data_IF_833030577601
#
_entry.id   IF_833030577601
#
_cell.length_a   1.000
_cell.length_b   1.000
_cell.length_c   1.000
_cell.angle_alpha   90.00
_cell.angle_beta   90.00
_cell.angle_gamma   90.00
#
_symmetry.space_group_name_H-M   'P 1'
#
loop_
_entity.id
_entity.type
_entity.pdbx_description
1 polymer ?
#
# COMPACT_ATOMS: atom_id res chain seq x y z
N UNK A 1 -33.52 -4.75 7.44
CA UNK A 1 -32.80 -5.15 7.13
C UNK A 1 -32.00 -5.70 5.82
N UNK A 2 -30.75 -6.20 5.51
CA UNK A 2 -30.05 -5.73 4.26
C UNK A 2 -29.13 -7.18 4.29
N UNK A 3 -28.97 -7.73 3.62
CA UNK A 3 -28.22 -9.16 2.78
C UNK A 3 -26.73 -8.41 1.66
N UNK A 4 -26.23 -8.71 1.87
CA UNK A 4 -25.27 -8.21 0.67
C UNK A 4 -23.87 -9.62 0.46
N UNK A 5 -24.34 -10.40 -0.59
CA UNK A 5 -23.52 -11.21 -1.09
C UNK A 5 -22.55 -10.77 -2.25
N UNK A 6 -21.44 -11.15 -2.19
CA UNK A 6 -20.09 -10.78 -2.75
C UNK A 6 -18.80 -12.21 -3.32
N UNK A 7 -19.10 -12.37 -4.54
CA UNK A 7 -18.14 -13.55 -4.83
C UNK A 7 -17.14 -12.69 -5.91
N UNK A 8 -15.90 -12.75 -5.92
CA UNK A 8 -14.95 -12.25 -7.17
C UNK A 8 -14.13 -13.49 -7.20
N UNK A 9 -13.59 -14.13 -8.68
CA UNK A 9 -12.57 -14.66 -8.95
C UNK A 9 -12.08 -13.92 -9.89
N UNK A 10 -10.50 -14.07 -9.89
CA UNK A 10 -9.15 -13.23 -10.61
C UNK A 10 -8.49 -14.17 -10.80
N UNK A 11 -8.32 -14.78 -12.20
CA UNK A 11 -7.34 -15.26 -13.01
C UNK A 11 -6.15 -14.55 -13.61
N UNK A 12 -5.27 -14.46 -13.91
CA UNK A 12 -4.22 -14.28 -14.59
C UNK A 12 -2.85 -15.03 -14.64
N UNK A 13 -2.72 -15.32 -16.03
CA UNK A 13 -1.90 -16.38 -16.29
C UNK A 13 -0.68 -15.50 -17.42
N UNK A 14 0.65 -15.28 -17.06
CA UNK A 14 1.65 -15.12 -18.98
C UNK A 14 2.87 -16.01 -18.49
N UNK A 15 3.25 -16.04 -20.06
CA UNK A 15 4.18 -17.09 -20.39
C UNK A 15 5.34 -16.91 -19.66
N UNK A 16 6.13 -17.29 -19.41
CA UNK A 16 7.44 -17.08 -18.87
C UNK A 16 8.23 -16.94 -20.07
N UNK A 17 8.51 -16.74 -21.24
CA UNK A 17 9.35 -16.76 -22.45
C UNK A 17 9.85 -15.29 -22.35
N UNK A 18 9.97 -14.62 -21.48
CA UNK A 18 10.41 -13.33 -20.97
C UNK A 18 11.96 -13.82 -20.84
N UNK A 19 12.96 -13.39 -21.45
CA UNK A 19 14.40 -13.24 -21.12
C UNK A 19 14.68 -12.80 -20.15
N UNK A 20 14.67 -12.77 -18.97
CA UNK A 20 15.48 -12.21 -17.80
C UNK A 20 16.58 -12.35 -17.86
N UNK A 21 17.69 -11.04 -17.89
CA UNK A 21 19.10 -11.07 -18.02
C UNK A 21 20.08 -10.67 -18.39
N UNK A 22 20.89 -9.47 -18.31
CA UNK A 22 21.83 -9.08 -18.65
C UNK A 22 21.48 -7.89 -19.12
N UNK A 23 20.08 -7.20 -19.36
CA UNK A 23 20.12 -5.75 -19.37
C UNK A 23 19.98 -6.09 -20.64
N UNK A 24 19.98 -6.66 -22.27
CA UNK A 24 19.68 -6.77 -23.29
C UNK A 24 18.20 -6.73 -23.49
N UNK A 25 17.40 -6.82 -22.80
CA UNK A 25 15.50 -6.96 -23.44
C UNK A 25 15.43 -5.37 -23.39
N UNK A 26 15.80 -4.30 -22.66
CA UNK A 26 15.32 -3.29 -22.30
C UNK A 26 15.74 -2.54 -23.35
N UNK A 27 16.80 -2.50 -24.45
CA UNK A 27 16.67 -2.30 -25.72
C UNK A 27 15.49 -1.85 -26.73
N UNK A 28 14.49 -2.52 -26.03
CA UNK A 28 13.30 -2.84 -27.18
C UNK A 28 11.89 -2.52 -25.67
N UNK A 29 11.92 -1.60 -25.30
CA UNK A 29 10.79 -1.98 -23.97
C UNK A 29 9.24 -1.64 -24.46
N UNK A 30 9.38 -1.76 -25.45
CA UNK A 30 7.75 -1.64 -26.42
C UNK A 30 7.64 -3.21 -27.46
N UNK A 31 8.20 -3.74 -27.22
CA UNK A 31 8.48 -5.29 -27.73
C UNK A 31 9.13 -6.32 -26.58
N UNK A 32 8.46 -6.94 -26.00
CA UNK A 32 8.79 -7.87 -24.80
C UNK A 32 9.70 -8.94 -25.90
N UNK A 33 11.14 -8.84 -25.66
CA UNK A 33 12.09 -9.88 -26.19
C UNK A 33 11.40 -11.36 -25.82
N UNK A 34 10.78 -11.84 -26.83
CA UNK A 34 10.26 -13.58 -26.52
C UNK A 34 11.29 -14.30 -26.66
N UNK A 35 11.79 -14.84 -25.70
CA UNK A 35 12.90 -15.86 -25.27
C UNK A 35 11.88 -17.18 -25.64
N UNK A 36 12.82 -18.51 -25.88
CA UNK A 36 12.46 -19.30 -25.80
C UNK A 36 12.12 -19.94 -23.98
N UNK A 37 10.72 -20.16 -23.89
CA UNK A 37 10.43 -20.68 -22.18
C UNK A 37 11.33 -21.89 -21.89
N UNK A 38 11.98 -21.57 -20.79
CA UNK A 38 12.33 -23.20 -19.89
C UNK A 38 11.80 -23.91 -19.96
N UNK A 39 12.36 -25.38 -20.25
CA UNK A 39 11.29 -26.31 -20.13
C UNK A 39 10.65 -26.91 -18.93
N UNK A 40 11.77 -26.26 -17.92
CA UNK A 40 11.01 -26.69 -16.45
C UNK A 40 10.27 -25.35 -15.71
N UNK A 41 9.79 -24.25 -16.72
CA UNK A 41 9.26 -22.80 -16.42
C UNK A 41 7.66 -23.42 -16.24
N UNK A 42 6.52 -22.81 -15.28
CA UNK A 42 5.42 -23.08 -15.57
C UNK A 42 4.75 -21.49 -15.80
N UNK A 43 3.84 -21.62 -16.31
CA UNK A 43 2.98 -20.30 -16.22
C UNK A 43 3.54 -19.25 -15.14
N UNK A 44 3.79 -18.00 -15.25
CA UNK A 44 3.57 -17.18 -13.96
C UNK A 44 2.26 -16.60 -13.90
N UNK A 45 2.13 -15.77 -12.91
CA UNK A 45 0.81 -14.88 -12.71
C UNK A 45 -0.33 -15.60 -11.47
N UNK A 46 -0.87 -15.62 -11.50
CA UNK A 46 -2.39 -16.00 -10.49
C UNK A 46 -2.88 -16.98 -10.88
N UNK A 47 -2.69 -18.04 -10.52
CA UNK A 47 -3.53 -19.22 -10.69
C UNK A 47 -4.81 -19.11 -10.35
N UNK A 48 -5.39 -18.61 -9.41
CA UNK A 48 -6.72 -18.22 -8.57
C UNK A 48 -6.70 -17.33 -7.47
N UNK A 49 -7.23 -16.30 -7.68
CA UNK A 49 -7.92 -15.70 -6.56
C UNK A 49 -9.07 -15.20 -6.14
N UNK A 50 -9.58 -16.03 -5.25
CA UNK A 50 -11.20 -16.43 -4.85
C UNK A 50 -11.16 -15.24 -3.80
N UNK A 51 -12.48 -14.40 -3.77
CA UNK A 51 -12.67 -13.47 -2.95
C UNK A 51 -13.89 -13.55 -2.37
N UNK A 52 -15.25 -13.92 -1.28
CA UNK A 52 -16.37 -14.25 -0.92
C UNK A 52 -16.63 -12.92 0.14
N UNK A 53 -17.22 -12.54 0.69
CA UNK A 53 -18.01 -12.40 1.79
C UNK A 53 -19.58 -12.38 1.56
N UNK A 54 -20.00 -12.38 3.04
CA UNK A 54 -21.30 -12.13 3.22
C UNK A 54 -21.33 -10.95 4.50
N UNK A 55 -22.85 -10.22 3.93
CA UNK A 55 -22.92 -9.21 5.05
C UNK A 55 -24.36 -9.17 5.65
N UNK A 56 -24.17 -9.12 6.69
CA UNK A 56 -25.88 -8.76 7.20
C UNK A 56 -25.48 -7.45 7.79
N UNK A 57 -26.85 -6.28 7.51
CA UNK A 57 -27.34 -5.49 8.61
C UNK A 57 -28.24 -5.35 8.77
N UNK A 58 -28.73 -4.32 10.25
CA UNK A 58 -30.11 -4.54 10.88
C UNK A 58 -29.98 -3.80 11.22
N UNK A 59 -30.65 -2.83 11.07
CA UNK A 59 -31.24 -1.00 11.54
C UNK A 59 -31.80 -1.14 12.71
N UNK A 60 -31.60 -0.56 13.77
CA UNK A 60 -32.05 -0.38 15.15
C UNK A 60 -32.94 -1.84 15.56
N UNK A 61 -31.57 -2.72 15.88
CA UNK A 61 -31.75 -4.26 16.21
C UNK A 61 -31.58 -3.94 17.68
N UNK A 62 -31.23 -2.95 18.29
CA UNK A 62 -31.80 -2.55 19.97
C UNK A 62 -31.90 -0.97 19.51
N UNK A 63 -32.97 0.07 20.43
CA UNK A 63 -33.36 1.48 20.41
C UNK A 63 -31.54 1.87 19.77
N UNK A 64 -31.74 2.68 18.81
CA UNK A 64 -30.75 3.65 18.42
C UNK A 64 -29.45 2.99 18.38
N UNK A 65 -29.31 1.56 17.86
CA UNK A 65 -27.92 0.52 17.33
C UNK A 65 -28.53 -0.18 16.53
N UNK A 66 -27.55 0.13 15.64
CA UNK A 66 -27.86 -1.23 14.58
C UNK A 66 -26.40 -1.94 14.69
N UNK A 67 -26.76 -3.22 14.01
CA UNK A 67 -25.81 -4.36 13.47
C UNK A 67 -25.23 -4.18 12.30
N UNK A 68 -24.22 -4.43 12.16
CA UNK A 68 -23.16 -5.22 11.04
C UNK A 68 -22.57 -6.52 11.55
N UNK A 69 -22.88 -7.41 10.83
CA UNK A 69 -21.86 -8.64 11.08
C UNK A 69 -21.54 -9.46 9.42
N UNK A 70 -20.30 -9.54 9.23
CA UNK A 70 -19.80 -9.99 7.95
C UNK A 70 -19.48 -11.15 8.13
N UNK A 71 -19.10 -12.27 6.71
CA UNK A 71 -18.30 -13.16 7.37
C UNK A 71 -17.58 -13.47 5.67
N UNK A 72 -16.23 -12.99 5.97
CA UNK A 72 -15.23 -13.02 4.57
C UNK A 72 -14.46 -13.98 4.73
N UNK A 73 -13.92 -14.70 3.33
CA UNK A 73 -12.71 -15.14 3.12
C UNK A 73 -12.20 -15.29 1.59
N UNK A 74 -11.11 -15.79 1.48
CA UNK A 74 -10.18 -15.56 0.25
C UNK A 74 -8.97 -16.66 0.17
N UNK A 75 -8.62 -17.26 -1.09
CA UNK A 75 -7.74 -18.29 -1.14
C UNK A 75 -7.22 -17.38 -2.82
N UNK A 76 -5.82 -17.32 -2.56
CA UNK A 76 -4.89 -17.00 -3.19
C UNK A 76 -4.13 -17.89 -3.65
N UNK A 77 -3.34 -18.10 -4.79
CA UNK A 77 -2.53 -18.69 -5.50
C UNK A 77 -1.53 -18.24 -6.61
N UNK A 78 -0.67 -17.38 -6.69
CA UNK A 78 0.64 -16.83 -7.29
C UNK A 78 1.93 -17.22 -7.35
N UNK A 79 2.22 -17.59 -8.51
CA UNK A 79 3.74 -18.12 -9.04
C UNK A 79 4.43 -16.89 -9.65
N UNK A 80 5.40 -16.72 -9.03
CA UNK A 80 6.38 -15.33 -9.71
C UNK A 80 7.25 -16.55 -10.89
N UNK A 81 8.56 -14.90 -11.48
CA UNK A 81 9.01 -15.26 -12.71
C UNK A 81 9.73 -16.52 -12.18
N UNK A 82 10.61 -17.03 -13.34
CA UNK A 82 11.53 -18.13 -13.23
C UNK A 82 12.59 -17.89 -13.32
N UNK A 83 13.36 -18.29 -12.34
CA UNK A 83 15.00 -18.07 -12.38
C UNK A 83 16.04 -19.43 -12.61
N UNK A 84 16.54 -19.72 -13.58
CA UNK A 84 17.13 -20.28 -14.08
C UNK A 84 18.20 -20.88 -12.40
N UNK A 85 18.62 -22.17 -12.60
CA UNK A 85 19.20 -22.83 -11.76
C UNK A 85 20.65 -22.23 -11.72
N UNK A 86 21.03 -22.11 -10.89
CA UNK A 86 22.60 -21.10 -10.20
C UNK A 86 23.42 -21.98 -9.08
N UNK A 87 24.19 -22.55 -9.47
CA UNK A 87 25.51 -23.56 -8.49
C UNK A 87 25.38 -22.62 -7.26
N UNK A 88 25.73 -21.28 -7.31
CA UNK A 88 26.51 -19.80 -6.29
C UNK A 88 25.23 -19.81 -6.23
N UNK A 89 23.84 -19.91 -6.01
CA UNK A 89 22.75 -20.03 -5.12
C UNK A 89 21.63 -20.99 -4.81
N UNK A 90 21.87 -21.98 -3.65
CA UNK A 90 21.36 -23.28 -3.74
C UNK A 90 20.21 -23.12 -3.83
N UNK A 91 19.09 -22.05 -2.98
CA UNK A 91 17.87 -22.15 -3.49
C UNK A 91 17.23 -22.62 -4.55
N UNK A 92 18.53 -22.02 -6.28
CA UNK A 92 17.64 -22.31 -6.78
C UNK A 92 18.10 -23.63 -8.03
N UNK A 93 18.97 -24.51 -7.49
CA UNK A 93 19.94 -25.33 -7.59
C UNK A 93 19.41 -26.57 -8.61
N UNK A 94 18.63 -26.79 -7.94
CA UNK A 94 17.92 -28.43 -8.64
C UNK A 94 16.61 -27.88 -9.22
N UNK A 95 15.77 -27.40 -9.72
CA UNK A 95 14.56 -26.93 -9.64
C UNK A 95 14.65 -26.14 -11.03
N UNK A 96 13.55 -25.78 -11.68
CA UNK A 96 12.65 -24.74 -11.78
C UNK A 96 12.83 -23.44 -11.17
N UNK A 97 13.55 -22.79 -9.90
CA UNK A 97 13.49 -21.77 -9.65
C UNK A 97 12.40 -20.59 -9.14
N UNK A 98 10.86 -20.89 -9.48
CA UNK A 98 10.14 -20.29 -8.92
C UNK A 98 9.71 -20.36 -7.79
N UNK A 99 9.26 -19.25 -7.49
CA UNK A 99 8.80 -19.16 -6.11
C UNK A 99 7.35 -19.25 -6.15
N UNK A 100 6.22 -19.30 -5.56
CA UNK A 100 4.89 -18.97 -5.44
C UNK A 100 4.95 -18.12 -3.94
N UNK A 101 3.27 -17.83 -3.83
CA UNK A 101 2.61 -17.45 -2.43
C UNK A 101 1.18 -18.38 -2.58
N UNK A 102 0.77 -18.99 -1.61
CA UNK A 102 -0.31 -19.70 -1.14
C UNK A 102 -0.99 -18.70 -0.02
N UNK A 103 -2.10 -18.43 0.17
CA UNK A 103 -2.50 -17.47 1.15
C UNK A 103 -4.41 -18.29 0.93
N UNK A 104 -5.13 -17.93 2.36
CA UNK A 104 -5.95 -18.81 3.02
C UNK A 104 -6.57 -17.63 4.03
N UNK A 105 -7.37 -17.30 4.04
CA UNK A 105 -8.07 -16.05 5.30
C UNK A 105 -9.33 -16.57 5.21
N UNK A 106 -9.75 -16.57 6.40
CA UNK A 106 -11.64 -16.91 6.98
C UNK A 106 -11.64 -15.70 7.97
N UNK A 107 -12.40 -14.53 7.78
CA UNK A 107 -12.64 -13.58 9.11
C UNK A 107 -13.95 -13.37 9.41
N UNK A 108 -14.61 -13.12 9.96
CA UNK A 108 -15.77 -12.72 11.47
C UNK A 108 -15.51 -11.35 11.46
N UNK A 109 -16.14 -10.48 11.68
CA UNK A 109 -16.23 -9.02 11.79
C UNK A 109 -17.92 -8.97 12.36
N UNK A 110 -18.60 -8.57 13.79
CA UNK A 110 -19.23 -7.79 14.12
C UNK A 110 -19.18 -6.79 14.79
N UNK A 111 -20.03 -5.87 14.46
CA UNK A 111 -19.91 -4.54 14.85
C UNK A 111 -21.27 -3.68 15.46
N UNK A 112 -21.44 -2.88 16.42
CA UNK A 112 -22.42 -2.22 16.73
C UNK A 112 -22.24 -0.80 16.62
N UNK A 113 -22.92 -0.10 15.86
CA UNK A 113 -23.20 1.43 15.63
C UNK A 113 -24.58 2.12 16.42
N UNK A 114 -23.83 2.46 17.39
CA UNK A 114 -25.25 3.08 18.87
C UNK A 114 -24.89 5.07 18.61
N UNK A 115 -26.05 4.98 18.82
CA UNK A 115 -26.41 6.77 18.76
C UNK A 115 -26.76 6.97 20.15
N UNK A 116 -26.34 8.17 20.65
CA UNK A 116 -26.76 8.49 22.03
C UNK A 116 -27.02 10.36 21.64
N UNK A 117 -28.25 10.32 21.90
CA UNK A 117 -28.34 11.81 21.99
C UNK A 117 -28.42 12.47 23.19
N UNK A 118 -27.54 13.34 23.93
CA UNK A 118 -27.11 13.93 25.40
C UNK A 118 -28.42 15.19 25.42
N UNK A 119 -28.55 16.31 24.46
CA UNK A 119 -29.28 17.10 23.93
C UNK A 119 -28.97 17.52 22.21
N UNK A 120 -29.53 18.98 22.06
CA UNK A 120 -29.72 18.95 20.92
C UNK A 120 -28.34 19.66 20.16
N UNK A 121 -27.28 20.00 21.07
CA UNK A 121 -26.18 20.09 20.70
C UNK A 121 -24.89 19.51 20.95
N UNK A 122 -25.30 17.75 21.88
CA UNK A 122 -24.76 17.08 21.91
C UNK A 122 -25.08 16.09 21.74
N UNK A 123 -23.78 14.76 21.24
CA UNK A 123 -24.54 13.55 20.75
C UNK A 123 -22.92 12.84 20.52
N UNK A 124 -23.44 11.40 20.76
CA UNK A 124 -22.05 11.06 20.82
C UNK A 124 -22.38 9.11 19.70
N UNK A 125 -21.56 9.25 18.82
CA UNK A 125 -21.67 7.73 18.04
C UNK A 125 -20.30 6.84 18.30
N UNK A 126 -21.21 5.59 19.64
CA UNK A 126 -20.61 4.42 19.84
C UNK A 126 -20.12 3.76 18.69
N UNK A 127 -19.26 2.93 18.29
CA UNK A 127 -18.64 1.59 17.28
C UNK A 127 -17.91 0.88 18.39
N UNK A 128 -18.61 -0.15 18.81
CA UNK A 128 -18.27 -1.35 19.34
C UNK A 128 -18.09 -2.54 18.49
N UNK A 129 -16.86 -3.45 18.65
CA UNK A 129 -17.13 -4.83 18.12
C UNK A 129 -15.87 -5.35 18.05
N UNK A 130 -15.77 -6.85 17.74
CA UNK A 130 -14.93 -7.45 17.63
C UNK A 130 -14.65 -8.47 15.63
N UNK A 131 -13.22 -8.24 15.95
CA UNK A 131 -12.82 -8.53 14.59
C UNK A 131 -12.12 -10.11 15.06
N UNK A 132 -12.64 -11.69 14.27
CA UNK A 132 -11.65 -11.94 14.46
C UNK A 132 -10.96 -13.28 12.63
N UNK A 133 -9.76 -12.96 12.57
CA UNK A 133 -9.31 -13.15 11.22
C UNK A 133 -8.43 -14.82 11.61
N UNK A 134 -8.69 -15.74 11.04
CA UNK A 134 -7.85 -17.13 10.56
C UNK A 134 -6.77 -16.54 9.27
N UNK A 135 -5.65 -16.56 8.87
CA UNK A 135 -5.03 -16.67 8.00
C UNK A 135 -3.78 -17.76 7.76
N UNK A 136 -3.98 -18.56 7.12
CA UNK A 136 -2.57 -19.83 6.50
C UNK A 136 -1.88 -19.24 5.61
N UNK A 137 -0.72 -19.06 5.08
CA UNK A 137 0.21 -18.47 4.14
C UNK A 137 1.54 -19.15 4.15
N UNK A 138 2.06 -19.64 2.95
CA UNK A 138 3.14 -20.20 2.95
C UNK A 138 3.79 -19.08 1.58
N UNK A 139 5.17 -19.34 1.25
CA UNK A 139 6.05 -19.27 -0.27
C UNK A 139 6.59 -20.63 -0.48
N UNK A 140 6.01 -21.58 -1.02
CA UNK A 140 6.52 -22.86 -1.76
C UNK A 140 7.00 -22.47 -2.90
N UNK A 141 8.29 -23.14 -3.13
CA UNK A 141 8.74 -23.36 -4.56
C UNK A 141 8.01 -24.23 -5.29
N UNK A 142 7.77 -23.74 -6.90
CA UNK A 142 7.07 -25.07 -7.62
C UNK A 142 7.58 -26.49 -7.56
N UNK A 143 9.12 -26.79 -7.14
CA UNK A 143 9.72 -27.76 -7.09
C UNK A 143 9.30 -28.75 -5.47
N UNK A 144 8.22 -28.10 -5.00
CA UNK A 144 8.08 -28.82 -3.56
C UNK A 144 8.46 -28.27 -2.32
N UNK A 145 9.69 -27.67 -2.31
CA UNK A 145 10.47 -27.08 -1.84
C UNK A 145 9.95 -25.60 -0.75
N UNK A 146 10.01 -25.55 0.40
CA UNK A 146 9.24 -24.31 0.73
C UNK A 146 10.71 -22.51 1.10
N UNK A 147 9.98 -21.86 0.78
CA UNK A 147 11.23 -20.81 1.08
C UNK A 147 10.40 -20.08 2.61
N UNK A 148 8.98 -20.06 2.65
CA UNK A 148 8.60 -19.99 3.94
C UNK A 148 7.38 -21.10 4.32
N UNK A 149 7.31 -21.63 4.96
CA UNK A 149 6.53 -23.12 5.64
C UNK A 149 5.05 -22.12 5.72
N UNK A 150 4.26 -23.18 5.69
CA UNK A 150 2.79 -22.68 6.16
C UNK A 150 2.93 -22.11 7.51
N UNK A 151 2.85 -20.86 7.79
CA UNK A 151 2.31 -20.19 8.98
C UNK A 151 0.90 -20.19 9.01
N UNK A 152 1.00 -20.80 10.61
CA UNK A 152 -1.15 -20.18 10.73
C UNK A 152 -1.09 -19.04 11.62
N UNK A 153 -1.94 -18.03 11.74
CA UNK A 153 -2.25 -17.12 12.49
C UNK A 153 -3.55 -16.78 12.66
N UNK A 154 -4.11 -16.53 14.06
CA UNK A 154 -5.28 -16.47 14.40
C UNK A 154 -5.07 -15.02 15.21
N UNK A 155 -5.97 -13.93 14.84
CA UNK A 155 -6.26 -13.11 15.64
C UNK A 155 -7.56 -12.13 16.01
N UNK A 156 -7.52 -12.29 17.26
CA UNK A 156 -9.27 -11.83 18.29
C UNK A 156 -8.77 -10.11 18.51
N UNK A 157 -9.43 -9.35 18.18
CA UNK A 157 -9.46 -8.21 17.86
C UNK A 157 -10.91 -7.35 18.59
N UNK A 158 -11.49 -7.26 19.66
CA UNK A 158 -12.22 -6.27 20.55
C UNK A 158 -11.92 -4.67 20.26
N UNK A 159 -12.54 -3.78 19.46
CA UNK A 159 -12.16 -2.50 19.35
C UNK A 159 -13.60 -1.43 20.21
N UNK A 160 -13.66 -0.21 20.49
CA UNK A 160 -14.48 0.39 20.59
C UNK A 160 -14.08 1.77 20.37
N UNK A 161 -14.78 2.63 19.29
CA UNK A 161 -14.71 3.76 19.14
C UNK A 161 -15.94 4.88 19.60
N UNK A 162 -15.58 6.36 19.96
CA UNK A 162 -16.10 7.15 20.31
C UNK A 162 -16.18 7.90 19.90
N UNK A 163 -17.21 8.62 18.80
CA UNK A 163 -17.13 9.98 18.41
C UNK A 163 -18.36 10.83 19.11
N UNK A 164 -17.62 12.15 20.01
CA UNK A 164 -19.25 12.94 20.29
C UNK A 164 -18.67 14.62 19.46
N UNK A 165 -20.00 15.07 19.63
CA UNK A 165 -19.75 16.25 19.27
C UNK A 165 -21.04 17.04 20.24
N UNK A 166 -20.08 17.98 20.41
CA UNK A 166 -20.20 18.94 21.58
C UNK A 166 -20.34 20.69 21.13
N UNK A 167 -21.75 21.05 21.15
CA UNK A 167 -22.32 22.63 21.10
C UNK A 167 -22.17 22.99 19.31
N UNK A 168 -22.22 21.33 18.59
CA UNK A 168 -22.66 21.28 17.63
C UNK A 168 -21.18 21.70 16.93
N UNK A 169 -20.38 22.22 17.30
CA UNK A 169 -18.56 22.02 16.72
C UNK A 169 -17.79 21.45 16.86
N UNK A 170 -17.22 20.93 18.37
CA UNK A 170 -16.39 20.37 18.62
C UNK A 170 -16.56 19.04 18.58
N UNK A 171 -15.55 18.22 17.85
CA UNK A 171 -15.52 16.97 17.57
C UNK A 171 -14.47 16.19 18.17
N UNK A 172 -14.79 15.67 19.16
CA UNK A 172 -13.61 14.37 20.02
C UNK A 172 -14.16 13.31 19.44
N UNK A 173 -12.95 12.59 18.64
CA UNK A 173 -12.80 10.91 18.47
C UNK A 173 -11.89 10.33 19.42
N UNK A 174 -12.35 9.41 20.41
CA UNK A 174 -11.48 8.60 20.75
C UNK A 174 -11.82 7.27 20.08
N UNK A 175 -10.68 6.32 20.63
CA UNK A 175 -10.91 4.56 19.77
C UNK A 175 -9.38 4.05 20.58
N UNK A 176 -10.13 2.66 20.27
CA UNK A 176 -8.88 1.71 21.51
C UNK A 176 -9.40 0.25 20.91
N UNK A 177 -8.40 -0.56 20.48
CA UNK A 177 -8.35 -1.77 20.03
C UNK A 177 -7.07 -2.99 20.53
N UNK A 178 -7.82 -3.73 21.06
CA UNK A 178 -6.75 -4.69 21.67
C UNK A 178 -5.98 -6.22 20.50
N UNK A 179 -5.69 -6.55 20.35
CA UNK A 179 -5.29 -7.61 19.34
C UNK A 179 -4.41 -8.30 19.93
N UNK A 180 -4.90 -9.92 19.87
CA UNK A 180 -4.35 -10.55 20.88
C UNK A 180 -3.58 -11.60 19.13
N UNK A 181 -2.89 -12.29 18.81
CA UNK A 181 -2.46 -12.57 17.69
C UNK A 181 -1.48 -14.00 17.76
N UNK A 182 -1.99 -15.02 17.88
CA UNK A 182 -1.22 -16.11 17.53
C UNK A 182 -0.64 -16.65 16.28
N UNK A 183 0.69 -16.97 16.21
CA UNK A 183 1.03 -17.60 14.70
C UNK A 183 1.98 -18.69 14.99
N UNK A 184 1.19 -19.80 14.94
CA UNK A 184 2.19 -21.50 14.49
C UNK A 184 3.07 -21.21 13.58
N UNK A 185 4.39 -21.32 13.54
CA UNK A 185 4.89 -21.76 12.90
C UNK A 185 5.87 -23.39 12.49
N UNK A 186 5.93 -24.17 11.82
CA UNK A 186 6.39 -25.61 11.99
C UNK A 186 7.96 -25.52 12.31
N UNK A 187 8.54 -26.52 12.40
CA UNK A 187 9.92 -26.85 11.91
C UNK A 187 9.95 -26.65 10.32
N UNK A 188 11.31 -26.06 9.81
CA UNK A 188 11.68 -25.99 8.76
C UNK A 188 13.08 -25.72 8.43
N UNK A 189 13.77 -25.94 7.21
CA UNK A 189 14.90 -26.10 7.15
C UNK A 189 15.18 -24.60 5.96
N UNK A 190 15.89 -23.43 6.45
CA UNK A 190 16.42 -22.49 5.71
C UNK A 190 17.30 -22.75 4.27
N UNK A 191 16.06 -21.92 3.39
CA UNK A 191 16.96 -21.81 1.80
C UNK A 191 18.10 -21.65 2.54
N UNK A 192 19.38 -21.45 1.80
CA UNK A 192 21.03 -21.25 1.54
C UNK A 192 20.62 -20.10 0.93
N UNK A 193 21.25 -19.07 0.70
CA UNK A 193 21.01 -18.03 -0.34
C UNK A 193 22.35 -17.99 -1.25
N UNK A 194 23.44 -19.01 -0.33
CA UNK A 194 24.73 -19.00 -0.68
C UNK A 194 25.38 -20.40 -0.57
N UNK A 195 26.23 -20.83 -1.08
CA UNK A 195 26.77 -21.92 -0.67
C UNK A 195 27.54 -21.80 0.74
N UNK A 196 27.79 -20.67 0.37
CA UNK A 196 28.97 -20.82 2.17
C UNK A 196 28.03 -20.11 3.26
N UNK A 197 26.69 -20.35 3.12
CA UNK A 197 25.91 -20.28 4.37
C UNK A 197 25.68 -20.95 4.95
N UNK A 198 25.29 -21.09 6.20
CA UNK A 198 25.43 -22.52 7.22
C UNK A 198 23.85 -22.93 6.87
N UNK A 199 23.65 -24.18 6.84
CA UNK A 199 22.15 -24.52 6.65
C UNK A 199 21.57 -24.89 8.05
N UNK A 200 20.98 -24.04 8.15
CA UNK A 200 20.14 -23.71 9.45
C UNK A 200 18.54 -24.29 9.44
N UNK A 201 18.24 -25.11 10.63
CA UNK A 201 16.99 -25.90 11.05
C UNK A 201 16.83 -25.07 11.86
N UNK A 202 15.21 -24.62 11.58
CA UNK A 202 14.64 -23.73 12.65
C UNK A 202 13.38 -24.71 13.51
N UNK A 203 13.72 -24.63 14.92
CA UNK A 203 12.47 -25.49 15.86
C UNK A 203 11.78 -24.56 15.35
N UNK A 204 10.34 -24.89 15.25
CA UNK A 204 8.92 -24.23 15.10
C UNK A 204 8.81 -23.96 16.57
N UNK A 205 7.19 -23.18 16.22
CA UNK A 205 6.65 -22.81 18.03
C UNK A 205 5.69 -22.08 17.58
N UNK A 206 5.10 -21.51 18.69
CA UNK A 206 3.67 -20.45 18.72
C UNK A 206 4.32 -18.99 18.70
N UNK A 207 4.46 -18.27 18.20
CA UNK A 207 4.89 -16.73 18.29
C UNK A 207 3.07 -16.03 18.85
N UNK A 208 3.39 -15.62 20.13
CA UNK A 208 1.74 -15.03 20.12
C UNK A 208 2.38 -13.29 20.47
N UNK A 209 1.41 -12.60 19.92
CA UNK A 209 1.26 -11.12 20.51
C UNK A 209 0.03 -9.93 20.79
N UNK A 210 0.36 -9.47 21.72
CA UNK A 210 -0.72 -8.49 22.64
C UNK A 210 -0.52 -7.20 21.92
N UNK A 211 -0.99 -6.44 21.62
CA UNK A 211 -1.08 -5.34 21.38
C UNK A 211 -2.28 -4.27 21.53
N UNK A 212 -2.50 -3.21 22.32
CA UNK A 212 -3.23 -2.39 22.61
C UNK A 212 -3.02 -1.39 21.67
N UNK A 213 -3.86 -0.41 20.72
CA UNK A 213 -3.95 0.53 20.20
C UNK A 213 -4.73 1.63 20.44
N UNK A 214 -4.36 3.06 20.01
CA UNK A 214 -4.98 3.96 20.71
C UNK A 214 -5.31 4.99 19.76
N UNK A 215 -6.07 5.77 19.53
CA UNK A 215 -6.57 7.02 18.80
C UNK A 215 -7.37 8.13 19.09
N UNK A 216 -7.23 9.51 19.30
CA UNK A 216 -7.44 10.21 19.69
C UNK A 216 -7.45 11.42 18.98
N UNK A 217 -8.76 11.88 18.03
CA UNK A 217 -8.82 13.14 17.36
C UNK A 217 -9.58 14.33 18.11
N UNK A 218 -9.14 15.59 17.41
CA UNK A 218 -10.18 16.73 18.38
C UNK A 218 -10.50 17.79 16.57
N UNK A 219 -11.28 18.13 16.48
CA UNK A 219 -11.48 19.31 15.31
C UNK A 219 -12.67 20.09 15.69
N UNK A 220 -12.66 21.09 15.27
CA UNK A 220 -13.60 22.35 15.28
C UNK A 220 -13.34 22.97 14.68
N UNK A 221 -15.27 22.92 13.96
CA UNK A 221 -16.11 23.41 12.59
C UNK A 221 -16.83 24.79 12.86
N UNK A 222 -16.80 25.62 14.05
CA UNK A 222 -17.60 26.78 13.91
C UNK A 222 -17.46 27.78 12.90
N UNK A 223 -16.39 27.82 12.69
CA UNK A 223 -15.54 29.05 11.35
C UNK A 223 -15.34 28.23 10.54
N UNK A 224 -16.54 28.07 8.59
CA UNK A 224 -15.80 27.86 7.94
C UNK A 224 -14.88 27.64 7.32
N UNK A 225 -14.63 29.42 7.50
CA UNK A 225 -12.95 29.78 7.07
C UNK A 225 -11.82 28.76 7.56
N UNK A 226 -11.82 28.46 9.14
CA UNK A 226 -10.79 28.01 9.50
C UNK A 226 -11.21 27.04 10.89
N UNK A 227 -11.14 25.56 10.20
CA UNK A 227 -11.54 23.87 10.89
C UNK A 227 -10.25 23.59 11.27
N UNK A 228 -9.96 23.86 12.52
CA UNK A 228 -8.23 23.14 12.83
C UNK A 228 -8.62 21.66 13.17
N UNK A 229 -7.84 20.73 13.17
CA UNK A 229 -7.52 19.47 13.55
C UNK A 229 -6.71 19.35 14.47
N UNK A 230 -6.24 17.97 15.39
CA UNK A 230 -5.18 17.16 15.69
C UNK A 230 -5.81 16.24 16.13
N UNK A 231 -4.64 15.44 15.63
CA UNK A 231 -5.00 13.69 15.49
C UNK A 231 -3.60 13.00 16.21
N UNK A 232 -3.76 11.80 16.87
CA UNK A 232 -2.82 11.16 17.67
C UNK A 232 -3.06 9.23 17.35
N UNK A 233 -2.77 8.85 16.77
CA UNK A 233 -2.99 7.28 16.27
C UNK A 233 -1.83 6.42 16.20
N UNK A 234 -2.01 5.14 16.85
CA UNK A 234 -0.99 4.25 16.98
C UNK A 234 -1.21 3.45 15.60
N UNK A 235 -0.37 2.88 15.39
CA UNK A 235 -0.28 1.80 14.22
C UNK A 235 0.31 0.39 14.85
N UNK A 236 0.01 -1.11 14.16
CA UNK A 236 0.63 -1.91 14.99
C UNK A 236 0.50 -3.28 13.35
N UNK A 237 1.57 -3.55 13.39
CA UNK A 237 1.80 -4.48 12.48
C UNK A 237 2.99 -5.70 12.85
N UNK A 238 2.58 -6.93 12.14
CA UNK A 238 3.99 -8.04 12.46
C UNK A 238 4.18 -7.58 10.91
N UNK A 239 5.40 -7.02 10.98
CA UNK A 239 5.60 -6.21 9.50
C UNK A 239 6.77 -7.95 9.11
N UNK A 240 6.28 -8.19 7.46
CA UNK A 240 7.13 -9.34 7.00
C UNK A 240 7.48 -10.54 7.63
N UNK A 241 6.78 -11.13 8.52
CA UNK A 241 7.73 -12.25 9.50
C UNK A 241 7.93 -13.38 8.25
N UNK A 242 7.14 -13.41 6.84
CA UNK A 242 7.80 -14.55 6.04
C UNK A 242 9.31 -14.02 5.61
N UNK A 243 9.85 -12.84 5.39
CA UNK A 243 11.19 -12.11 5.04
C UNK A 243 12.18 -12.70 6.47
N UNK A 244 11.53 -12.34 7.32
CA UNK A 244 12.38 -12.64 8.60
C UNK A 244 12.47 -13.72 8.84
N UNK A 245 11.61 -14.61 8.59
CA UNK A 245 11.68 -16.02 8.94
C UNK A 245 12.91 -17.40 8.17
N UNK A 246 12.34 -16.72 7.00
CA UNK A 246 13.58 -16.87 5.66
C UNK A 246 14.75 -16.73 5.22
N UNK A 247 14.78 -15.48 6.07
CA UNK A 247 16.45 -15.09 6.29
C UNK A 247 17.03 -15.53 7.28
N UNK A 248 16.44 -15.76 8.92
CA UNK A 248 17.09 -16.72 9.76
C UNK A 248 17.81 -17.18 9.61
N UNK A 249 18.61 -16.64 10.59
CA UNK A 249 20.33 -17.31 11.30
C UNK A 249 20.55 -18.04 12.55
N UNK A 250 19.27 -18.17 13.20
CA UNK A 250 19.45 -18.83 14.26
C UNK A 250 18.08 -20.09 14.04
N UNK A 251 18.76 -20.92 14.82
CA UNK A 251 17.99 -22.65 15.26
C UNK A 251 16.65 -22.52 15.48
N UNK A 252 16.24 -21.36 16.70
CA UNK A 252 14.94 -21.29 17.60
C UNK A 252 14.28 -20.04 17.23
N UNK A 253 13.10 -19.96 17.21
CA UNK A 253 11.81 -18.73 16.97
C UNK A 253 12.37 -17.81 18.11
N UNK A 254 12.54 -17.95 19.09
CA UNK A 254 13.30 -17.21 20.39
C UNK A 254 14.46 -15.91 20.24
N UNK A 255 15.45 -16.61 19.16
CA UNK A 255 16.37 -16.04 18.43
C UNK A 255 16.31 -15.01 17.97
N UNK A 256 15.01 -15.13 16.94
CA UNK A 256 15.05 -14.23 15.80
C UNK A 256 13.77 -12.79 15.92
N UNK A 257 14.66 -12.54 15.46
CA UNK A 257 13.92 -11.00 15.49
C UNK A 257 12.45 -10.67 15.01
N UNK A 258 11.12 -11.26 15.82
CA UNK A 258 9.85 -11.46 15.64
C UNK A 258 8.94 -10.37 16.12
N UNK A 259 9.73 -9.40 16.51
CA UNK A 259 8.52 -8.69 17.59
C UNK A 259 7.90 -7.65 16.42
N UNK A 260 6.81 -6.99 16.60
CA UNK A 260 6.04 -6.16 16.12
C UNK A 260 6.69 -5.09 15.49
N UNK A 261 5.90 -4.47 14.93
CA UNK A 261 6.56 -2.79 14.54
C UNK A 261 5.11 -2.00 14.78
N UNK A 262 5.89 -1.17 16.08
CA UNK A 262 4.36 -0.40 16.38
C UNK A 262 4.95 1.47 15.72
N UNK A 263 4.32 2.32 15.56
CA UNK A 263 3.93 3.23 14.47
C UNK A 263 3.03 4.00 15.67
N UNK A 264 3.53 5.27 15.98
CA UNK A 264 2.74 6.72 16.74
C UNK A 264 2.88 7.72 15.08
N UNK A 265 1.57 8.13 15.11
CA UNK A 265 1.35 8.81 14.50
C UNK A 265 1.07 10.44 14.32
N UNK A 266 1.25 11.41 14.76
CA UNK A 266 0.36 12.91 14.50
C UNK A 266 0.66 13.44 13.58
N UNK A 267 -0.73 14.35 13.80
CA UNK A 267 -1.19 15.13 12.70
C UNK A 267 -1.56 16.47 13.10
N UNK A 268 -1.32 17.24 12.65
CA UNK A 268 -2.13 18.75 12.75
C UNK A 268 -2.33 19.30 11.65
N UNK A 269 -3.49 19.92 11.66
CA UNK A 269 -4.38 20.51 10.34
C UNK A 269 -5.67 21.33 10.10
N UNK A 270 -5.81 22.14 8.91
CA UNK A 270 -7.02 22.82 8.95
C UNK A 270 -7.54 22.15 7.71
N UNK A 271 -8.62 22.78 7.70
CA UNK A 271 -9.87 22.65 6.41
C UNK A 271 -10.36 24.13 6.23
N UNK A 272 -10.59 24.55 5.72
CA UNK A 272 -10.73 26.29 5.41
C UNK A 272 -12.30 26.33 4.19
N UNK A 273 -12.85 26.77 4.20
CA UNK A 273 -14.39 27.08 3.01
C UNK A 273 -14.58 28.36 3.07
N UNK A 274 -13.51 28.97 2.13
CA UNK A 274 -13.82 30.55 2.20
C UNK A 274 -15.00 30.96 1.04
N UNK A 275 -16.19 31.33 1.47
CA UNK A 275 -17.69 31.61 0.80
C UNK A 275 -17.92 30.47 -0.19
N UNK A 276 -17.69 29.26 -0.40
CA UNK A 276 -17.53 28.00 -1.20
C UNK A 276 -16.96 28.07 -2.46
N UNK A 277 -16.14 29.21 -3.02
CA UNK A 277 -15.59 29.89 -3.59
C UNK A 277 -14.05 28.89 -3.85
N UNK A 278 -13.77 29.11 -2.53
CA UNK A 278 -12.10 28.39 -2.33
C UNK A 278 -12.36 27.24 -1.36
N UNK A 279 -11.61 26.22 -1.23
CA UNK A 279 -11.86 25.42 -0.25
C UNK A 279 -10.00 24.69 -0.66
N UNK A 280 -9.55 25.31 0.69
CA UNK A 280 -8.16 25.23 1.28
C UNK A 280 -8.29 23.65 2.31
N UNK A 281 -7.16 22.81 1.97
CA UNK A 281 -7.06 21.85 3.12
C UNK A 281 -5.33 21.94 3.43
N UNK A 282 -4.80 21.41 4.36
CA UNK A 282 -3.70 21.12 4.64
C UNK A 282 -3.44 20.79 6.43
N UNK A 283 -2.67 19.63 6.26
CA UNK A 283 -1.80 18.51 7.25
C UNK A 283 -0.12 19.02 7.04
N UNK A 284 0.08 18.72 8.38
CA UNK A 284 0.99 18.68 8.89
C UNK A 284 1.06 17.19 9.71
N UNK A 285 2.10 15.81 9.41
CA UNK A 285 2.36 14.86 10.26
C UNK A 285 3.05 14.58 10.42
N UNK A 286 3.75 13.47 11.47
CA UNK A 286 5.04 12.83 11.91
C UNK A 286 4.89 11.36 12.29
N UNK A 287 5.13 10.80 11.58
CA UNK A 287 5.26 9.00 12.24
C UNK A 287 6.74 8.82 12.98
N UNK A 288 6.40 8.17 13.89
CA UNK A 288 7.39 7.69 14.67
C UNK A 288 7.39 6.25 15.04
N UNK A 289 8.49 5.29 14.62
CA UNK A 289 8.40 3.87 15.50
C UNK A 289 10.21 3.60 15.77
N UNK A 290 9.93 2.80 16.58
CA UNK A 290 10.87 2.18 17.32
C UNK A 290 11.79 1.02 16.43
N UNK A 291 10.76 0.47 16.08
CA UNK A 291 11.50 -0.99 14.93
C UNK A 291 10.79 -0.18 13.55
N UNK A 292 11.92 -0.24 12.90
CA UNK A 292 11.94 -0.28 11.45
C UNK A 292 11.21 -1.10 10.95
N UNK A 293 10.47 -1.01 9.62
CA UNK A 293 10.09 -1.74 8.01
C UNK A 293 10.54 -1.39 7.03
N UNK A 294 11.82 -0.48 6.91
CA UNK A 294 12.58 -0.40 5.57
C UNK A 294 12.69 -1.07 5.38
N UNK A 295 12.64 -1.56 3.65
CA UNK A 295 13.24 -2.66 2.83
C UNK A 295 14.63 -2.36 2.60
N UNK A 296 15.89 -3.28 2.91
CA UNK A 296 17.11 -3.53 2.24
C UNK A 296 17.31 -4.28 1.27
N UNK A 297 18.43 -4.32 0.79
CA UNK A 297 18.93 -5.38 -0.24
C UNK A 297 20.39 -5.80 0.97
N UNK A 298 20.23 -7.46 1.14
CA UNK A 298 21.28 -7.75 1.66
C UNK A 298 21.53 -9.13 0.51
N UNK A 299 23.09 -9.32 0.35
CA UNK A 299 23.58 -10.16 -0.60
C UNK A 299 22.32 -10.78 -1.75
N UNK A 300 22.03 -9.55 -2.06
CA UNK A 300 20.80 -9.66 -3.52
C UNK A 300 19.11 -9.98 -2.78
N UNK A 301 18.89 -9.74 -1.86
CA UNK A 301 17.59 -10.29 -1.03
C UNK A 301 17.12 -9.54 -0.28
N UNK A 302 15.45 -9.04 -0.49
CA UNK A 302 15.22 -7.93 0.27
C UNK A 302 15.37 -8.28 1.87
N UNK A 303 15.54 -7.80 2.35
CA UNK A 303 15.50 -7.93 4.27
C UNK A 303 14.93 -6.98 5.04
N UNK A 304 14.23 -6.88 6.28
CA UNK A 304 13.69 -6.01 7.08
C UNK A 304 14.80 -5.38 7.27
N UNK A 305 14.80 -3.89 7.96
CA UNK A 305 15.45 -3.11 8.03
C UNK A 305 14.50 -2.79 9.70
N UNK A 306 15.37 -3.34 10.60
CA UNK A 306 14.66 -3.28 12.26
C UNK A 306 15.30 -2.09 12.99
N UNK A 307 15.71 -1.11 12.74
CA UNK A 307 16.39 0.40 12.93
C UNK A 307 14.89 1.15 12.99
N UNK A 308 15.22 2.00 14.09
CA UNK A 308 14.40 3.19 14.61
C UNK A 308 14.12 3.91 13.36
N UNK A 309 12.68 4.64 12.91
CA UNK A 309 12.52 5.33 11.99
C UNK A 309 11.40 6.17 12.24
N UNK A 310 11.83 7.48 11.29
CA UNK A 310 10.64 8.32 11.49
C UNK A 310 10.50 9.34 10.11
N UNK A 311 8.83 9.34 9.71
CA UNK A 311 8.73 9.76 8.50
C UNK A 311 7.94 10.97 8.81
N UNK A 312 8.18 12.08 8.49
CA UNK A 312 7.18 13.53 8.28
C UNK A 312 6.97 14.24 6.88
N UNK A 313 5.70 14.61 6.72
CA UNK A 313 5.43 14.99 5.80
C UNK A 313 4.24 16.54 5.92
N UNK A 314 3.87 17.20 4.66
CA UNK A 314 3.33 17.90 4.30
C UNK A 314 1.99 17.28 2.93
N UNK A 315 1.18 17.63 3.04
CA UNK A 315 0.08 17.33 2.10
C UNK A 315 -1.36 18.85 2.01
N UNK A 316 -1.16 19.36 1.20
CA UNK A 316 -1.80 20.52 0.66
C UNK A 316 -2.71 20.15 -0.43
N UNK A 317 -4.05 20.72 -0.35
CA UNK A 317 -4.84 20.80 -1.18
C UNK A 317 -5.75 22.29 -1.35
N UNK A 318 -5.77 22.79 -3.00
CA UNK A 318 -7.00 23.60 -2.87
C UNK A 318 -7.78 23.75 -4.44
N UNK A 319 -9.28 23.71 -3.94
CA UNK A 319 -10.10 23.57 -4.94
C UNK A 319 -10.50 24.89 -5.08
N UNK A 320 -10.40 25.75 -6.09
CA UNK A 320 -11.59 26.91 -6.45
C UNK A 320 -12.65 26.72 -7.52
N UNK A 321 -14.02 27.41 -7.09
CA UNK A 321 -15.04 27.60 -8.38
C UNK A 321 -15.00 29.41 -8.82
N UNK A 322 -13.99 29.23 -9.92
CA UNK A 322 -13.41 30.13 -10.46
C UNK A 322 -14.61 31.34 -11.13
N UNK A 323 -15.14 30.64 -11.92
CA UNK A 323 -16.80 31.00 -12.44
C UNK A 323 -17.78 29.65 -11.87
N UNK A 324 -18.88 30.15 -12.36
CA UNK A 324 -19.84 28.87 -12.62
C UNK A 324 -19.26 27.68 -13.29
N UNK A 325 -18.88 27.67 -14.23
CA UNK A 325 -18.16 26.83 -15.58
C UNK A 325 -17.19 26.65 -15.22
N UNK A 326 -16.09 27.06 -14.53
CA UNK A 326 -15.12 27.28 -14.43
C UNK A 326 -14.14 26.47 -12.78
N UNK A 327 -13.83 25.33 -12.44
CA UNK A 327 -12.98 25.11 -11.49
C UNK A 327 -11.59 25.08 -11.55
N UNK A 328 -10.39 25.23 -10.44
CA UNK A 328 -8.89 24.47 -10.92
C UNK A 328 -8.86 24.13 -9.48
N UNK A 329 -8.01 23.35 -9.20
CA UNK A 329 -7.68 22.40 -8.12
C UNK A 329 -5.93 22.38 -8.12
N UNK A 330 -5.56 22.07 -7.14
CA UNK A 330 -3.77 21.64 -6.99
C UNK A 330 -4.03 21.05 -5.57
N UNK A 331 -3.18 19.63 -5.50
CA UNK A 331 -2.48 18.75 -4.54
C UNK A 331 -1.20 18.50 -4.31
N UNK A 332 -0.61 18.89 -3.76
CA UNK A 332 1.04 18.77 -3.27
C UNK A 332 1.13 18.03 -2.14
N UNK A 333 1.79 16.86 -2.29
CA UNK A 333 2.54 16.14 -0.83
C UNK A 333 3.99 15.73 -0.96
N UNK A 334 4.40 16.08 0.00
CA UNK A 334 5.94 16.04 0.70
C UNK A 334 6.13 15.13 1.37
N UNK A 335 7.19 13.87 1.38
CA UNK A 335 7.40 13.57 2.61
C UNK A 335 8.92 12.95 2.79
N UNK A 336 9.70 13.15 4.18
CA UNK A 336 10.60 12.95 4.18
C UNK A 336 11.08 11.89 5.08
N UNK A 337 11.24 10.65 4.87
CA UNK A 337 11.77 9.41 5.95
C UNK A 337 13.33 9.44 6.51
N UNK A 338 13.89 9.06 7.93
CA UNK A 338 14.89 9.32 8.25
C UNK A 338 14.67 7.59 9.73
N UNK A 339 16.18 7.20 9.11
CA UNK A 339 16.50 5.62 9.75
C UNK A 339 17.65 6.78 11.00
N UNK A 340 17.44 5.82 12.47
CA UNK A 340 18.37 6.12 13.35
C UNK A 340 20.10 5.28 12.58
N UNK A 341 20.95 6.45 12.31
CA UNK A 341 22.17 5.55 12.50
C UNK A 341 22.72 4.46 13.50
N UNK A 342 23.87 3.80 13.46
CA UNK A 342 24.68 3.07 14.47
C UNK A 342 25.26 3.93 15.28
N UNK A 343 25.52 5.36 14.99
CA UNK A 343 26.09 6.51 15.99
C UNK A 343 24.72 7.36 16.73
N UNK A 344 23.47 6.43 16.53
CA UNK A 344 22.81 7.19 17.13
C UNK A 344 21.88 8.16 16.40
N UNK A 345 22.45 8.74 15.60
CA UNK A 345 21.88 10.09 15.25
C UNK A 345 20.68 9.98 13.59
N UNK A 346 20.35 11.09 13.09
CA UNK A 346 18.64 10.55 12.40
C UNK A 346 19.44 11.02 10.68
N UNK A 347 20.51 10.49 10.56
CA UNK A 347 20.92 11.02 9.41
C UNK A 347 21.08 9.99 8.02
N UNK A 348 20.80 8.87 8.21
CA UNK A 348 20.31 8.13 7.31
C UNK A 348 19.14 7.93 6.65
N UNK A 349 19.02 8.05 5.28
CA UNK A 349 17.73 7.97 4.59
C UNK A 349 17.11 6.96 4.30
N UNK A 350 15.37 6.79 4.50
CA UNK A 350 15.01 5.55 4.06
C UNK A 350 14.87 5.69 2.67
N UNK A 351 15.08 4.20 2.06
CA UNK A 351 14.59 3.86 0.58
C UNK A 351 13.42 5.15 -0.19
N UNK A 352 14.01 5.01 -1.18
CA UNK A 352 12.74 5.24 -2.21
C UNK A 352 11.60 4.73 -2.35
N UNK A 353 11.92 3.18 -2.35
CA UNK A 353 10.48 2.55 -2.12
C UNK A 353 9.90 2.85 -0.99
N UNK A 354 10.09 3.00 0.21
CA UNK A 354 9.66 3.77 1.10
C UNK A 354 8.72 5.21 1.37
N UNK A 355 9.71 6.04 0.64
CA UNK A 355 9.41 7.25 0.50
C UNK A 355 9.38 7.96 -1.15
N UNK A 356 8.29 8.30 -1.41
CA UNK A 356 8.31 8.52 -2.89
C UNK A 356 8.85 10.22 -3.05
N UNK A 357 9.03 10.64 -4.07
CA UNK A 357 9.57 11.98 -4.39
C UNK A 357 8.27 12.90 -4.63
N UNK A 358 8.44 13.99 -3.88
CA UNK A 358 7.32 15.08 -4.37
C UNK A 358 6.56 14.97 -5.36
N UNK A 359 5.39 15.14 -4.73
CA UNK A 359 4.13 15.22 -5.94
C UNK A 359 3.09 16.32 -6.11
N UNK A 360 3.18 16.87 -7.19
CA UNK A 360 2.49 17.97 -7.31
C UNK A 360 1.34 17.83 -8.38
N UNK A 361 -0.13 17.68 -8.55
CA UNK A 361 -1.56 17.30 -9.17
C UNK A 361 -1.55 18.56 -9.63
N UNK A 362 -2.17 19.28 -10.34
CA UNK A 362 -2.79 21.06 -10.72
C UNK A 362 -3.96 20.09 -11.62
N UNK A 363 -5.24 20.92 -11.91
CA UNK A 363 -5.84 20.70 -12.26
C UNK A 363 -7.00 21.78 -12.99
N UNK A 364 -7.85 21.83 -13.98
CA UNK A 364 -8.45 22.91 -14.29
C UNK A 364 -9.85 22.04 -14.93
N UNK A 365 -10.66 22.75 -14.66
CA UNK A 365 -12.16 22.17 -15.58
C UNK A 365 -12.91 22.82 -15.73
N UNK A 366 -13.55 22.95 -17.23
CA UNK A 366 -14.52 24.03 -17.56
C UNK A 366 -15.40 23.13 -18.82
N UNK A 367 -16.55 24.12 -18.77
CA UNK A 367 -17.69 23.78 -18.91
C UNK A 367 -17.76 24.88 -20.38
N UNK A 368 -17.54 24.45 -21.67
CA UNK A 368 -17.61 25.91 -21.91
C UNK A 368 -19.35 26.18 -22.43
N UNK A 369 -19.58 24.87 -22.99
CA UNK A 369 -21.29 25.35 -22.53
C UNK A 369 -22.17 24.16 -22.30
N UNK A 370 -23.54 23.72 -21.82
CA UNK A 370 -24.21 23.26 -21.42
C UNK A 370 -23.95 21.57 -22.11
N UNK A 371 -23.97 20.59 -21.13
CA UNK A 371 -23.47 18.85 -21.27
C UNK A 371 -21.89 18.98 -22.01
N UNK A 372 -21.15 20.02 -21.99
CA UNK A 372 -19.51 19.80 -22.33
C UNK A 372 -18.76 19.74 -21.08
N UNK A 373 -17.54 19.38 -21.41
CA UNK A 373 -16.76 19.49 -20.38
C UNK A 373 -15.34 19.23 -21.10
N UNK A 374 -14.03 19.52 -20.31
CA UNK A 374 -12.65 20.61 -21.00
C UNK A 374 -12.17 20.36 -19.36
N UNK A 375 -11.07 19.41 -19.14
CA UNK A 375 -9.75 19.21 -18.20
C UNK A 375 -8.97 19.24 -18.64
N UNK A 376 -8.04 19.85 -18.24
CA UNK A 376 -6.78 20.60 -18.35
C UNK A 376 -6.01 19.56 -16.92
N UNK A 377 -4.93 18.54 -16.60
CA UNK A 377 -4.52 18.32 -16.12
C UNK A 377 -2.60 18.44 -15.81
N UNK A 378 -2.39 18.90 -14.84
CA UNK A 378 -0.61 18.96 -15.05
C UNK A 378 -0.24 17.80 -13.80
N UNK A 379 0.62 16.94 -14.15
CA UNK A 379 1.28 16.07 -12.88
C UNK A 379 2.53 16.58 -12.74
N UNK A 380 3.12 16.35 -11.57
CA UNK A 380 4.83 17.51 -11.55
C UNK A 380 4.91 16.23 -10.47
N UNK A 381 6.41 15.04 -10.56
CA UNK A 381 6.72 14.46 -10.00
C UNK A 381 8.40 14.74 -9.49
N UNK A 382 8.88 15.29 -8.50
CA UNK A 382 9.97 16.43 -8.14
C UNK A 382 11.09 14.84 -7.99
N UNK A 383 12.41 15.18 -8.43
CA UNK A 383 13.77 14.96 -7.85
C UNK A 383 13.91 14.49 -6.72
N UNK A 384 14.30 13.08 -7.07
CA UNK A 384 14.68 12.64 -5.22
C UNK A 384 16.06 11.81 -5.27
N UNK A 385 17.22 12.41 -5.03
CA UNK A 385 18.48 12.18 -5.06
C UNK A 385 19.25 11.96 -3.54
N UNK A 386 18.54 11.23 -2.43
CA UNK A 386 19.04 11.28 -1.39
C UNK A 386 20.79 10.30 -1.29
N UNK A 387 20.61 9.55 -2.17
CA UNK A 387 21.75 8.65 -2.23
C UNK A 387 23.25 8.45 -3.00
N UNK A 388 24.09 8.15 -2.36
CA UNK A 388 25.63 8.41 -2.63
C UNK A 388 25.31 7.18 -4.01
N UNK A 389 26.19 6.82 -5.33
CA UNK A 389 26.52 5.81 -5.40
C UNK A 389 27.62 4.84 -4.92
N UNK A 390 27.72 3.86 -5.18
CA UNK A 390 28.83 2.70 -4.46
C UNK A 390 29.85 2.74 -4.98
N UNK A 391 31.43 2.24 -4.54
CA UNK A 391 32.57 2.69 -4.90
C UNK A 391 32.69 1.59 -6.29
N UNK A 392 31.37 1.52 -6.89
CA UNK A 392 31.50 0.85 -8.80
C UNK A 392 30.90 2.14 -9.29
N UNK A 393 30.30 3.22 -8.49
CA UNK A 393 29.14 4.44 -9.50
C UNK A 393 27.94 3.78 -9.86
N UNK A 394 27.50 2.68 -8.92
CA UNK A 394 26.14 2.00 -8.97
C UNK A 394 25.61 2.42 -7.77
N UNK A 395 23.93 2.66 -8.20
CA UNK A 395 23.31 2.70 -6.63
C UNK A 395 22.22 1.53 -6.17
N UNK A 396 22.40 1.17 -5.00
CA UNK A 396 21.64 -0.17 -4.26
C UNK A 396 20.21 0.00 -5.04
N UNK A 397 19.54 -0.92 -4.81
CA UNK A 397 17.96 -0.96 -5.64
C UNK A 397 17.51 -0.47 -4.12
N UNK A 398 16.55 0.42 -4.90
CA UNK A 398 15.74 1.45 -3.85
C UNK A 398 16.02 2.81 -3.79
N UNK A 399 17.72 2.77 -3.74
CA UNK A 399 18.25 3.97 -3.89
C UNK A 399 18.79 4.79 -5.05
N UNK A 400 18.52 4.46 -6.39
CA UNK A 400 18.09 5.17 -7.27
C UNK A 400 17.86 6.74 -7.54
N UNK A 401 18.10 7.07 -8.49
CA UNK A 401 17.89 8.68 -8.58
C UNK A 401 16.25 8.51 -9.63
N UNK A 402 14.98 9.49 -8.14
CA UNK A 402 14.32 9.48 -9.32
C UNK A 402 14.21 11.02 -9.93
N UNK A 403 14.28 11.12 -11.42
CA UNK A 403 14.35 12.19 -12.07
C UNK A 403 13.11 12.97 -11.71
N UNK A 404 12.93 13.92 -12.21
CA UNK A 404 11.57 14.89 -12.20
C UNK A 404 10.93 14.30 -13.51
N UNK A 405 9.45 14.60 -13.45
CA UNK A 405 9.04 13.94 -14.76
C UNK A 405 7.56 15.16 -14.32
N UNK A 406 7.18 15.70 -15.54
CA UNK A 406 6.04 16.45 -16.07
C UNK A 406 5.29 16.07 -16.89
N UNK A 407 3.72 15.91 -16.86
CA UNK A 407 3.14 15.36 -17.48
C UNK A 407 1.92 16.69 -17.68
N UNK A 408 0.99 16.45 -18.86
CA UNK A 408 -0.02 17.20 -19.04
C UNK A 408 -1.05 16.16 -19.89
N UNK A 409 -2.28 16.12 -19.21
CA UNK A 409 -3.32 15.61 -19.88
C UNK A 409 -4.47 15.79 -19.85
N UNK A 410 -5.41 15.78 -21.45
CA UNK A 410 -6.41 16.73 -21.60
C UNK A 410 -7.48 15.54 -22.14
N UNK A 411 -8.53 15.81 -21.07
CA UNK A 411 -9.67 15.25 -21.36
C UNK A 411 -11.09 16.02 -22.24
N UNK A 412 -11.55 15.87 -22.81
CA UNK A 412 -12.65 16.73 -23.54
C UNK A 412 -13.78 15.82 -23.46
N UNK A 413 -15.25 16.36 -23.12
CA UNK A 413 -16.33 15.16 -23.35
C UNK A 413 -17.48 16.09 -23.69
N UNK A 414 -19.02 15.18 -24.16
CA UNK A 414 -19.91 16.04 -24.40
C UNK A 414 -21.17 14.75 -23.97
N UNK A 415 -22.00 14.99 -23.63
CA UNK A 415 -23.10 14.29 -22.98
C UNK A 415 -24.30 14.58 -24.06
N UNK A 416 -24.34 13.54 -24.80
CA UNK A 416 -25.72 13.88 -25.92
C UNK A 416 -26.91 12.95 -25.01
N UNK A 417 -27.85 13.13 -25.58
CA UNK A 417 -29.05 12.38 -25.45
C UNK A 417 -29.25 11.03 -25.40
N UNK A 418 -28.48 10.32 -26.21
CA UNK A 418 -28.22 8.69 -26.46
C UNK A 418 -26.99 8.21 -26.08
N UNK A 419 -25.46 9.37 -26.08
CA UNK A 419 -24.69 8.16 -25.48
C UNK A 419 -23.47 10.00 -24.84
N UNK A 420 -22.64 9.32 -24.35
CA UNK A 420 -21.57 10.09 -23.74
C UNK A 420 -20.31 9.98 -24.53
N UNK A 421 -20.10 11.15 -25.29
CA UNK A 421 -18.55 11.08 -25.60
C UNK A 421 -17.42 11.37 -24.97
N UNK A 422 -16.87 11.03 -25.09
CA UNK A 422 -15.57 11.42 -24.12
C UNK A 422 -14.23 11.26 -25.02
N UNK A 423 -12.81 12.03 -25.24
CA UNK A 423 -11.94 11.91 -25.79
C UNK A 423 -10.40 12.25 -24.48
N UNK A 424 -9.38 11.23 -24.27
CA UNK A 424 -8.85 11.55 -22.98
C UNK A 424 -7.18 11.32 -24.19
N UNK A 425 -6.80 12.58 -23.72
CA UNK A 425 -5.10 12.21 -24.36
C UNK A 425 -4.25 12.59 -22.89
N UNK A 426 -3.28 11.58 -22.85
CA UNK A 426 -2.36 11.34 -21.73
C UNK A 426 -1.05 11.51 -22.45
N UNK A 427 -0.20 12.22 -21.48
CA UNK A 427 0.80 12.87 -21.85
C UNK A 427 1.38 13.69 -23.43
N UNK A 428 0.12 14.82 -23.16
CA UNK A 428 0.05 15.41 -24.27
C UNK A 428 0.89 16.37 -25.05
N UNK A 429 2.29 16.21 -24.25
CA UNK A 429 3.03 16.74 -24.84
C UNK A 429 4.01 15.89 -25.26
N UNK A 430 3.82 13.99 -25.69
CA UNK A 430 4.07 13.32 -26.17
C UNK A 430 6.05 13.07 -24.85
N UNK A 431 6.06 13.36 -23.61
CA UNK A 431 7.21 14.01 -23.14
C UNK A 431 7.89 12.34 -22.68
N UNK A 432 9.35 11.80 -23.04
CA UNK A 432 9.96 10.54 -22.84
C UNK A 432 10.40 10.46 -21.30
N UNK A 433 10.10 9.39 -20.62
CA UNK A 433 10.12 8.83 -19.14
C UNK A 433 9.97 8.05 -18.67
N UNK A 434 11.07 7.98 -18.01
CA UNK A 434 10.91 6.71 -17.10
C UNK A 434 10.14 6.33 -15.75
N UNK A 435 9.15 5.40 -15.52
CA UNK A 435 8.31 5.54 -14.50
C UNK A 435 9.38 5.79 -12.52
N UNK A 436 9.14 6.57 -11.67
CA UNK A 436 9.54 6.08 -10.54
C UNK A 436 10.03 5.18 -10.04
N UNK A 437 9.21 3.74 -10.03
CA UNK A 437 9.22 2.42 -9.75
C UNK A 437 10.74 2.24 -10.50
N UNK A 438 10.65 2.17 -11.88
CA UNK A 438 11.78 1.93 -12.65
C UNK A 438 12.95 2.83 -11.98
N UNK A 439 13.35 3.88 -11.97
CA UNK A 439 14.21 4.49 -11.63
C UNK A 439 15.03 3.72 -10.00
N UNK A 440 14.16 4.21 -9.35
CA UNK A 440 14.12 3.89 -7.38
C UNK A 440 14.82 2.35 -7.81
N UNK A 441 14.33 1.44 -8.44
CA UNK A 441 15.33 0.52 -8.43
C UNK A 441 16.75 0.50 -8.72
N UNK A 442 17.27 1.34 -9.74
CA UNK A 442 19.11 1.46 -9.81
C UNK A 442 19.25 0.15 -10.81
N UNK A 443 18.26 -0.29 -11.15
CA UNK A 443 18.49 -1.35 -12.33
C UNK A 443 19.13 -0.71 -13.36
N UNK A 444 20.00 -0.19 -13.61
CA UNK A 444 20.20 0.51 -15.16
C UNK A 444 19.58 -0.41 -16.38
N UNK A 445 20.12 -1.29 -16.51
CA UNK A 445 19.01 -2.65 -17.54
C UNK A 445 18.06 -2.86 -17.74
N UNK A 446 17.00 -2.40 -17.01
CA UNK A 446 15.72 -2.60 -16.03
C UNK A 446 14.78 -1.76 -16.53
N UNK A 447 15.53 -0.02 -17.26
CA UNK A 447 14.94 1.21 -17.41
C UNK A 447 13.71 1.00 -18.35
N UNK A 448 12.68 0.56 -17.96
CA UNK A 448 11.28 0.24 -19.22
C UNK A 448 10.84 2.34 -18.99
N UNK A 449 11.17 2.78 -20.35
CA UNK A 449 9.99 4.00 -21.01
C UNK A 449 8.47 3.52 -20.50
N UNK A 450 8.09 4.60 -19.81
CA UNK A 450 6.58 4.92 -19.57
C UNK A 450 5.73 5.07 -20.88
N UNK A 451 4.29 5.00 -20.86
CA UNK A 451 3.69 4.84 -22.30
C UNK A 451 4.23 6.51 -23.12
N UNK A 452 4.46 6.68 -23.89
CA UNK A 452 4.09 8.30 -24.89
C UNK A 452 3.16 8.72 -24.70
N UNK A 453 3.06 9.57 -25.80
CA UNK A 453 1.11 10.24 -25.72
C UNK A 453 -0.01 8.87 -26.32
N UNK A 454 -0.92 8.58 -25.47
CA UNK A 454 -1.81 7.93 -25.48
C UNK A 454 -2.79 8.77 -25.97
N UNK A 455 -3.99 7.99 -26.87
CA UNK A 455 -5.26 9.05 -27.04
C UNK A 455 -6.18 7.80 -26.58
N UNK A 456 -7.27 8.12 -26.12
CA UNK A 456 -8.32 6.91 -25.79
C UNK A 456 -10.12 7.79 -25.88
N UNK A 457 -10.58 7.00 -27.20
CA UNK A 457 -12.20 7.81 -27.08
C UNK A 457 -13.26 6.56 -26.42
N UNK A 458 -13.96 7.10 -25.93
CA UNK A 458 -15.08 6.34 -25.09
C UNK A 458 -16.16 6.55 -25.50
N UNK A 459 -17.68 5.87 -25.87
CA UNK A 459 -18.91 5.91 -26.22
C UNK A 459 -19.53 5.37 -24.99
N UNK A 460 -20.18 5.49 -24.30
CA UNK A 460 -21.00 5.06 -22.83
C UNK A 460 -22.76 5.14 -23.28
N UNK A 461 -23.16 4.35 -24.15
CA UNK A 461 -24.43 4.48 -24.86
C UNK A 461 -25.52 4.40 -23.58
N UNK A 462 -26.75 4.69 -23.43
CA UNK A 462 -27.47 5.61 -22.66
C UNK A 462 -28.90 4.16 -23.38
N UNK A 463 -29.43 3.20 -22.89
CA UNK A 463 -31.34 2.85 -22.84
C UNK A 463 -31.80 2.62 -21.89
#
# INVERSE_FOLDING_TARGET
NRIELMYNFYRSLQDTKLIPFGGKYLQSPSIGVIGNKDPQAVDEGTRYNHNAYLKFTSKDIFKHTDLEASVYGSSLYTIFDFRKANPAQPRWEETSGQSAVKDRKFGVRAQFNSRLIFSDDAFAHIVYGYDYLYNKTSQPLVDGRYWMPWLTSNNHAPFLQIKTTLWQHLSIKLGGRYDHISVKVPDYDVLRNKLSDPQVQVKGGMLKYNNMSFNVGLSYNKYPVFQPFVAYSQGFSIFDLGRTLRAAKADVLAKISTEPVKTNNYEIGAYSDINHWLQLNGSFFYTYSKLGSDLKIDHGFWVVNRTPQKVYGVELSADAQILSNLKAGANLSWFEGKLKSATGKWDTYMSNISIPAAKLAMYVNYAPVKNTYLQLQYMHTGKRDRFAPNASGQYNEGEGIVSRINLLNLTAGVKLKVCDLSLAVSNLLNYTYYTPASMMMARNAEYAHADGRKITLTAVFKY
#
